data_IF_579883104710
#
_entry.id   IF_579883104710
#
_cell.length_a   1.000
_cell.length_b   1.000
_cell.length_c   1.000
_cell.angle_alpha   90.00
_cell.angle_beta   90.00
_cell.angle_gamma   90.00
#
_symmetry.space_group_name_H-M   'P 1'
#
loop_
_entity.id
_entity.type
_entity.pdbx_description
1 polymer ?
#
# COMPACT_ATOMS: atom_id res chain seq x y z
N UNK A 1 -5.05 -27.17 -11.65
CA UNK A 1 -4.30 -26.55 -10.67
C UNK A 1 -2.83 -25.91 -11.00
N UNK A 2 -2.10 -26.99 -12.25
CA UNK A 2 -0.56 -26.25 -12.53
C UNK A 2 -0.36 -24.51 -13.01
N UNK A 3 -1.86 -24.17 -13.72
CA UNK A 3 -1.92 -22.58 -14.01
C UNK A 3 -1.98 -21.41 -12.69
N UNK A 4 -2.47 -22.03 -12.15
CA UNK A 4 -2.38 -21.08 -10.71
C UNK A 4 -1.43 -21.05 -10.03
N UNK A 5 -0.43 -22.26 -9.51
CA UNK A 5 0.84 -22.27 -8.87
C UNK A 5 2.00 -21.98 -9.50
N UNK A 6 2.08 -21.68 -11.60
CA UNK A 6 2.86 -21.14 -12.26
C UNK A 6 2.75 -19.76 -12.34
N UNK A 7 1.53 -18.79 -12.08
CA UNK A 7 1.30 -17.32 -12.00
C UNK A 7 1.48 -16.98 -10.67
N UNK A 8 1.31 -18.06 -9.37
CA UNK A 8 1.69 -17.56 -7.95
C UNK A 8 3.47 -17.64 -8.19
N UNK A 9 4.13 -18.34 -9.15
CA UNK A 9 5.61 -18.45 -8.82
C UNK A 9 6.16 -17.24 -9.60
N UNK A 10 5.71 -16.97 -10.44
CA UNK A 10 6.08 -15.96 -11.65
C UNK A 10 5.78 -14.56 -10.86
N UNK A 11 4.53 -14.63 -10.02
CA UNK A 11 3.85 -13.54 -8.94
C UNK A 11 5.20 -13.39 -7.84
N UNK A 12 5.77 -14.35 -7.67
CA UNK A 12 6.59 -14.13 -6.19
C UNK A 12 8.25 -13.56 -6.98
N UNK A 13 8.46 -14.23 -8.58
CA UNK A 13 9.78 -13.58 -9.16
C UNK A 13 9.67 -12.15 -9.24
N UNK A 14 8.21 -11.73 -9.57
CA UNK A 14 7.96 -10.48 -9.76
C UNK A 14 8.35 -9.41 -8.31
N UNK A 15 7.75 -10.10 -7.65
CA UNK A 15 8.37 -9.34 -6.27
C UNK A 15 9.64 -9.13 -5.65
N UNK A 16 10.57 -10.49 -5.85
CA UNK A 16 11.89 -10.23 -6.17
C UNK A 16 12.65 -9.65 -6.99
N UNK A 17 12.19 -9.46 -8.35
CA UNK A 17 12.13 -8.56 -9.54
C UNK A 17 12.13 -7.08 -8.18
N UNK A 18 11.22 -6.93 -8.40
CA UNK A 18 11.11 -5.35 -7.90
C UNK A 18 11.64 -4.57 -7.22
N UNK A 19 11.82 -5.76 -5.71
CA UNK A 19 12.47 -5.17 -4.62
C UNK A 19 14.27 -5.23 -4.49
N UNK A 20 14.98 -5.83 -5.72
CA UNK A 20 16.02 -6.19 -6.43
C UNK A 20 16.33 -4.74 -7.46
N UNK A 21 14.90 -3.99 -8.46
CA UNK A 21 14.92 -2.20 -8.38
C UNK A 21 14.88 -1.66 -7.74
N UNK A 22 14.09 -1.70 -6.37
CA UNK A 22 13.67 -1.04 -5.93
C UNK A 22 14.55 -0.57 -5.04
N UNK A 23 15.42 -1.52 -4.65
CA UNK A 23 17.10 -1.71 -4.49
C UNK A 23 18.23 -1.12 -5.05
N UNK A 24 18.33 -1.29 -6.26
CA UNK A 24 19.43 -0.38 -7.11
C UNK A 24 18.72 0.75 -7.12
N UNK A 25 17.71 1.41 -7.04
CA UNK A 25 17.67 2.61 -7.62
C UNK A 25 17.70 3.38 -6.53
N UNK A 26 17.29 3.32 -5.40
CA UNK A 26 17.46 4.19 -4.00
C UNK A 26 17.19 3.28 -2.70
N UNK A 27 18.02 2.96 -2.18
CA UNK A 27 18.55 2.15 -0.59
C UNK A 27 17.86 3.03 0.54
N UNK A 28 17.89 4.77 0.60
CA UNK A 28 17.74 5.40 1.46
C UNK A 28 15.83 5.50 1.63
N UNK A 29 15.36 5.88 0.56
CA UNK A 29 13.92 5.98 0.14
C UNK A 29 13.28 4.99 0.88
N UNK A 30 13.38 3.70 0.19
CA UNK A 30 12.78 2.18 0.64
C UNK A 30 12.70 1.99 1.78
N UNK A 31 14.05 2.27 2.69
CA UNK A 31 14.23 1.86 3.89
C UNK A 31 13.16 2.74 5.21
N UNK A 32 13.23 4.22 4.58
CA UNK A 32 12.68 5.01 5.03
C UNK A 32 10.79 4.93 4.78
N UNK A 33 10.19 4.29 3.88
CA UNK A 33 9.38 3.98 3.33
C UNK A 33 8.60 2.89 4.13
N UNK A 34 9.84 2.03 4.05
CA UNK A 34 9.39 0.30 4.69
C UNK A 34 9.34 0.61 5.94
N UNK A 35 10.02 1.44 6.87
CA UNK A 35 9.58 1.76 8.40
C UNK A 35 8.27 2.71 8.32
N UNK A 36 7.57 3.36 7.83
CA UNK A 36 6.56 4.29 8.03
C UNK A 36 5.13 3.13 7.48
N UNK A 37 5.32 2.10 6.60
CA UNK A 37 4.56 1.64 5.89
C UNK A 37 4.19 0.35 7.06
N UNK A 38 5.52 -0.15 8.15
CA UNK A 38 4.75 -0.76 9.11
C UNK A 38 4.44 -0.25 10.19
N UNK A 39 4.88 1.10 10.73
CA UNK A 39 4.74 2.06 11.06
C UNK A 39 2.74 2.06 11.27
N UNK A 40 2.34 2.50 9.99
CA UNK A 40 1.03 2.89 9.92
C UNK A 40 -0.15 1.48 9.59
N UNK A 41 0.71 -0.11 9.34
CA UNK A 41 0.30 -1.24 9.43
C UNK A 41 -0.50 -1.40 10.97
N UNK A 42 0.12 -1.04 11.83
CA UNK A 42 0.05 -1.01 13.26
C UNK A 42 -0.71 -0.59 13.70
N UNK A 43 -0.60 0.85 13.58
CA UNK A 43 -2.03 1.71 13.88
C UNK A 43 -3.18 1.40 13.79
N UNK A 44 -4.03 0.39 12.94
CA UNK A 44 -5.32 0.16 12.74
C UNK A 44 -5.75 -0.91 14.35
N UNK A 45 -4.79 -1.79 14.77
CA UNK A 45 -4.58 -2.44 15.84
C UNK A 45 -5.00 -1.66 16.89
N UNK A 46 -3.73 -0.99 16.99
CA UNK A 46 -3.84 -0.06 18.34
C UNK A 46 -5.52 0.49 18.53
N UNK A 47 -6.01 1.22 17.76
CA UNK A 47 -7.31 1.39 17.41
C UNK A 47 -8.46 0.37 17.33
N UNK A 48 -8.20 -0.69 17.12
CA UNK A 48 -9.23 -1.88 17.70
C UNK A 48 -8.68 -1.66 19.44
N UNK A 49 -7.29 -2.12 19.87
CA UNK A 49 -7.55 -1.83 21.02
C UNK A 49 -8.13 -1.55 22.16
N UNK A 50 -8.16 0.02 21.54
CA UNK A 50 -8.68 1.12 22.02
C UNK A 50 -10.08 1.33 22.10
N UNK A 51 -11.11 0.90 21.13
CA UNK A 51 -12.50 0.48 21.23
C UNK A 51 -12.54 -0.45 21.70
N UNK A 52 -11.92 -1.85 21.79
CA UNK A 52 -12.12 -2.57 23.25
C UNK A 52 -12.58 -1.97 24.59
N UNK A 53 -11.34 -1.64 24.68
CA UNK A 53 -11.09 -0.93 26.46
C UNK A 53 -12.38 0.15 26.76
N UNK A 54 -12.92 0.64 25.62
CA UNK A 54 -14.09 1.72 25.89
C UNK A 54 -15.53 1.13 25.32
N UNK A 55 -15.48 -0.20 24.98
CA UNK A 55 -16.42 -0.85 24.68
C UNK A 55 -17.03 -1.83 26.18
N UNK A 56 -15.33 -2.08 26.71
CA UNK A 56 -15.74 -2.89 28.14
C UNK A 56 -15.98 -2.02 29.32
N UNK A 57 -15.22 -0.88 29.17
CA UNK A 57 -15.80 0.07 30.15
C UNK A 57 -16.84 0.42 29.79
N UNK A 58 -17.76 0.89 29.21
CA UNK A 58 -19.25 1.05 29.02
C UNK A 58 -20.21 0.42 29.40
N UNK A 59 -19.53 -1.38 29.37
CA UNK A 59 -20.58 -2.43 29.46
C UNK A 59 -20.58 -2.29 30.59
N UNK A 60 -19.39 -1.84 31.92
CA UNK A 60 -19.36 -2.09 33.23
C UNK A 60 -19.56 -1.42 33.65
N UNK A 61 -20.03 0.33 33.56
CA UNK A 61 -20.72 0.90 33.75
C UNK A 61 -21.52 0.98 35.02
N UNK A 62 -22.85 0.22 35.08
CA UNK A 62 -23.91 -0.32 35.70
C UNK A 62 -23.03 -0.97 37.11
N UNK A 63 -22.22 -1.90 36.95
CA UNK A 63 -21.98 -2.82 38.22
C UNK A 63 -21.30 -1.95 38.76
N UNK A 64 -19.80 -1.05 38.53
CA UNK A 64 -18.44 0.06 39.23
C UNK A 64 -19.76 0.97 40.00
N UNK A 65 -19.56 1.04 40.98
CA UNK A 65 -19.92 2.11 41.97
C UNK A 65 -18.68 2.94 41.87
N UNK A 66 -18.63 3.74 40.53
CA UNK A 66 -17.60 4.22 40.65
C UNK A 66 -17.09 5.75 40.84
N UNK A 67 -16.56 6.10 41.73
CA UNK A 67 -16.49 7.30 41.98
C UNK A 67 -16.42 8.40 40.79
N UNK A 68 -17.36 9.45 40.72
CA UNK A 68 -17.89 9.71 39.16
C UNK A 68 -16.70 11.12 38.71
N UNK A 69 -15.70 11.73 39.76
CA UNK A 69 -14.66 12.07 39.00
C UNK A 69 -13.51 11.65 38.59
N UNK A 70 -12.86 10.26 39.16
CA UNK A 70 -12.00 9.53 38.44
C UNK A 70 -12.92 8.42 37.30
N UNK A 71 -13.79 7.87 37.04
CA UNK A 71 -14.21 7.27 36.14
C UNK A 71 -14.86 8.30 35.01
N UNK A 72 -15.06 9.42 35.28
CA UNK A 72 -14.93 10.45 34.00
C UNK A 72 -13.74 11.00 33.70
N UNK A 73 -12.52 11.32 34.49
CA UNK A 73 -11.24 11.10 33.66
C UNK A 73 -10.67 10.27 33.14
N UNK A 74 -10.72 8.91 33.36
CA UNK A 74 -10.63 7.60 32.56
C UNK A 74 -11.09 7.67 31.35
N UNK A 75 -12.10 7.86 31.31
CA UNK A 75 -12.92 7.78 29.84
C UNK A 75 -12.58 9.00 28.96
N UNK A 76 -12.31 10.18 29.28
CA UNK A 76 -11.58 11.21 28.60
C UNK A 76 -10.70 10.99 28.00
N UNK A 77 -9.55 10.08 28.85
CA UNK A 77 -8.39 10.19 28.41
C UNK A 77 -8.21 8.50 27.52
N UNK A 78 -9.30 8.10 27.37
CA UNK A 78 -9.11 7.09 26.49
C UNK A 78 -9.45 7.93 25.13
N UNK A 79 -10.45 8.21 25.40
CA UNK A 79 -11.40 9.23 24.08
C UNK A 79 -9.81 9.82 23.63
N UNK A 80 -9.44 10.58 24.36
CA UNK A 80 -8.59 11.63 23.97
C UNK A 80 -7.17 10.68 23.32
N UNK A 81 -6.59 9.69 23.72
CA UNK A 81 -6.13 8.61 23.22
C UNK A 81 -6.45 8.09 22.20
N UNK A 82 -7.62 7.83 21.76
CA UNK A 82 -7.86 7.54 20.25
C UNK A 82 -7.94 8.69 19.92
N UNK A 83 -8.47 9.65 19.91
CA UNK A 83 -8.37 11.38 18.84
C UNK A 83 -6.93 11.21 18.31
N UNK A 84 -5.67 11.59 19.78
CA UNK A 84 -4.67 11.28 19.24
C UNK A 84 -3.84 10.23 18.53
N UNK A 85 -4.54 8.98 18.25
CA UNK A 85 -4.10 7.93 17.37
C UNK A 85 -4.71 8.19 16.04
N UNK A 86 -6.01 9.06 16.09
CA UNK A 86 -6.61 8.84 14.58
C UNK A 86 -5.68 9.73 14.30
N UNK A 87 -5.52 11.10 14.30
CA UNK A 87 -5.00 12.08 14.12
C UNK A 87 -3.57 11.41 13.73
N UNK A 88 -2.77 11.09 14.66
CA UNK A 88 -1.44 10.49 13.86
C UNK A 88 -1.77 9.70 12.90
N UNK A 89 -2.37 8.54 12.95
CA UNK A 89 -2.88 7.86 11.38
C UNK A 89 -2.88 8.34 10.32
N UNK A 90 -3.96 9.46 10.11
CA UNK A 90 -4.13 10.52 8.86
C UNK A 90 -2.72 11.40 9.12
N UNK A 91 -2.24 11.96 9.38
CA UNK A 91 -1.20 12.16 9.04
C UNK A 91 0.21 11.73 8.79
N UNK A 92 0.25 10.75 9.23
CA UNK A 92 1.42 9.28 8.77
C UNK A 92 0.49 9.20 7.22
N UNK A 93 -0.77 8.53 7.05
CA UNK A 93 -0.87 8.35 5.94
C UNK A 93 -0.81 9.54 4.56
N UNK A 94 -0.87 11.12 5.19
CA UNK A 94 -0.51 12.16 4.21
C UNK A 94 0.74 12.00 3.83
N UNK A 95 1.70 11.94 4.61
CA UNK A 95 2.94 11.78 4.91
C UNK A 95 3.57 11.14 3.65
N UNK A 96 3.34 9.98 3.75
CA UNK A 96 3.40 8.49 3.06
C UNK A 96 3.15 8.52 1.34
N UNK A 97 1.62 9.17 1.13
CA UNK A 97 0.99 9.74 -0.31
C UNK A 97 1.79 10.87 -1.22
N UNK A 98 2.72 12.15 0.08
CA UNK A 98 3.42 12.99 -0.27
C UNK A 98 4.89 12.66 -0.68
N UNK A 99 5.43 11.79 0.18
CA UNK A 99 6.66 11.29 -0.27
C UNK A 99 6.36 10.33 -1.55
N UNK A 100 5.06 9.97 -1.83
CA UNK A 100 5.07 9.17 -2.99
C UNK A 100 4.93 9.77 -4.26
N UNK A 101 4.09 11.17 -4.25
CA UNK A 101 4.27 11.91 -5.14
C UNK A 101 5.56 12.85 -5.11
N UNK A 102 6.01 12.90 -4.51
CA UNK A 102 8.00 13.55 -4.73
C UNK A 102 8.75 12.45 -5.21
N UNK A 103 8.71 10.95 -4.73
CA UNK A 103 9.29 10.32 -5.58
C UNK A 103 9.20 9.79 -7.06
N UNK A 104 7.75 10.18 -7.53
CA UNK A 104 7.10 10.12 -8.84
C UNK A 104 7.41 11.19 -9.72
N UNK A 105 7.95 12.80 -9.33
CA UNK A 105 8.17 13.71 -9.58
C UNK A 105 9.49 13.39 -9.96
N UNK A 106 10.54 13.17 -9.09
CA UNK A 106 11.87 13.03 -9.20
C UNK A 106 12.56 11.90 -9.85
N UNK A 107 11.77 10.37 -10.24
CA UNK A 107 12.11 9.88 -11.35
C UNK A 107 11.38 10.20 -12.58
N UNK A 108 10.16 10.73 -12.91
CA UNK A 108 9.87 11.37 -13.93
C UNK A 108 10.86 12.67 -14.43
N UNK A 109 11.64 13.68 -13.71
CA UNK A 109 12.23 14.23 -14.27
C UNK A 109 13.72 13.86 -14.52
N UNK A 110 13.99 12.74 -13.76
CA UNK A 110 15.47 12.05 -14.24
C UNK A 110 15.44 11.63 -15.61
N UNK A 111 14.30 10.68 -15.65
CA UNK A 111 14.16 10.27 -17.25
C UNK A 111 14.02 11.41 -18.26
N UNK A 112 13.68 12.49 -17.63
CA UNK A 112 12.74 13.26 -18.77
C UNK A 112 14.60 14.44 -19.36
N UNK A 113 15.30 14.30 -18.34
CA UNK A 113 16.79 14.66 -18.74
C UNK A 113 17.80 13.64 -19.61
N UNK A 114 17.78 11.70 -19.06
CA UNK A 114 18.38 11.44 -19.57
C UNK A 114 17.95 11.06 -21.46
N UNK A 115 16.62 11.38 -21.28
CA UNK A 115 16.24 11.21 -22.85
C UNK A 115 16.29 12.46 -23.45
N UNK A 116 16.25 13.91 -22.65
CA UNK A 116 17.00 14.93 -23.72
C UNK A 116 18.53 14.69 -23.90
N UNK A 117 19.33 14.52 -23.55
CA UNK A 117 20.61 14.23 -23.01
C UNK A 117 21.38 13.37 -24.46
N UNK A 118 20.66 11.91 -24.27
CA UNK A 118 20.02 11.18 -25.45
C UNK A 118 19.86 11.82 -26.72
N UNK A 119 18.99 12.25 -27.38
CA UNK A 119 18.07 13.01 -28.30
C UNK A 119 19.31 14.53 -28.43
N UNK A 120 20.07 15.21 -27.56
CA UNK A 120 21.18 15.64 -28.42
C UNK A 120 22.42 15.08 -28.70
N UNK A 121 22.59 14.18 -28.45
CA UNK A 121 23.44 13.03 -29.02
C UNK A 121 23.23 12.44 -30.21
N UNK A 122 22.32 12.78 -31.26
CA UNK A 122 21.52 12.30 -32.34
C UNK A 122 21.50 12.99 -33.07
N UNK A 123 21.95 12.29 -34.35
CA UNK A 123 21.74 13.65 -35.97
C UNK A 123 20.62 13.48 -36.22
N UNK A 124 20.78 14.64 -36.60
CA UNK A 124 19.08 15.51 -37.20
C UNK A 124 17.82 14.47 -37.81
N UNK A 125 18.79 13.56 -39.11
CA UNK A 125 17.93 12.52 -39.73
C UNK A 125 17.58 11.62 -38.80
N UNK A 126 17.44 11.26 -37.43
CA UNK A 126 17.29 10.47 -36.53
C UNK A 126 15.60 10.90 -36.59
N UNK A 127 15.35 11.83 -36.30
CA UNK A 127 14.15 12.87 -35.92
C UNK A 127 13.08 12.63 -36.70
N UNK A 128 13.58 12.57 -38.29
CA UNK A 128 12.22 12.60 -38.88
C UNK A 128 11.47 11.01 -38.94
N UNK A 129 12.55 10.03 -38.27
CA UNK A 129 11.75 8.84 -38.47
C UNK A 129 11.19 8.51 -37.29
N UNK A 130 9.51 8.32 -37.88
CA UNK A 130 8.58 8.04 -37.01
C UNK A 130 8.98 6.61 -36.26
N UNK A 131 9.92 6.06 -36.15
CA UNK A 131 10.43 4.48 -35.23
C UNK A 131 11.10 5.41 -34.48
N UNK A 132 11.97 6.26 -34.04
CA UNK A 132 12.54 6.77 -33.42
C UNK A 132 11.51 7.33 -32.19
N UNK A 133 10.46 8.37 -32.48
CA UNK A 133 9.78 9.13 -31.95
C UNK A 133 8.56 8.34 -31.17
N UNK A 134 8.25 6.79 -31.42
CA UNK A 134 7.59 5.92 -30.87
C UNK A 134 8.95 4.92 -29.98
N UNK A 135 10.09 4.86 -30.66
CA UNK A 135 10.55 4.33 -29.52
C UNK A 135 11.15 5.11 -27.81
N UNK A 136 11.56 6.46 -28.36
CA UNK A 136 11.56 7.24 -26.92
C UNK A 136 10.39 7.48 -26.27
N UNK A 137 9.05 7.71 -26.66
CA UNK A 137 7.89 7.50 -25.92
C UNK A 137 7.36 6.20 -25.34
N UNK A 138 7.58 5.22 -26.00
CA UNK A 138 8.18 3.30 -24.89
C UNK A 138 8.60 3.57 -24.19
N UNK A 139 10.16 4.30 -23.95
CA UNK A 139 10.98 4.00 -23.56
C UNK A 139 10.36 5.14 -22.07
N UNK A 140 10.19 5.96 -22.26
CA UNK A 140 9.26 7.01 -21.18
C UNK A 140 8.57 6.53 -20.87
N UNK A 141 6.87 5.53 -21.46
CA UNK A 141 6.24 5.11 -20.60
C UNK A 141 6.49 3.57 -19.66
N UNK A 142 7.64 2.76 -20.10
CA UNK A 142 7.92 1.50 -19.65
C UNK A 142 8.25 2.45 -18.63
N UNK A 143 9.31 3.94 -18.17
CA UNK A 143 10.17 3.58 -17.27
C UNK A 143 8.82 4.25 -16.37
N UNK A 144 7.86 4.82 -16.30
CA UNK A 144 7.05 5.29 -15.51
C UNK A 144 6.05 4.05 -15.04
N UNK A 145 6.03 3.28 -15.75
CA UNK A 145 5.79 1.96 -15.05
C UNK A 145 5.83 0.81 -14.15
N UNK A 146 7.58 0.88 -14.09
CA UNK A 146 8.27 0.33 -13.67
C UNK A 146 8.20 1.23 -12.09
N UNK A 147 8.16 2.49 -12.13
CA UNK A 147 8.19 2.96 -11.06
C UNK A 147 6.66 3.10 -10.23
N UNK A 148 5.52 2.93 -11.05
CA UNK A 148 3.92 3.17 -10.87
C UNK A 148 3.84 1.29 -10.20
N UNK A 149 5.33 0.34 -10.57
CA UNK A 149 4.82 -0.96 -10.12
C UNK A 149 5.41 -1.47 -8.43
N UNK A 150 6.33 -0.37 -8.45
CA UNK A 150 7.46 -0.07 -7.41
C UNK A 150 6.47 0.50 -6.16
N UNK A 151 5.25 1.26 -6.39
CA UNK A 151 4.29 1.69 -5.62
C UNK A 151 3.43 0.86 -5.23
N UNK A 152 2.91 -0.11 -6.16
CA UNK A 152 1.90 -1.09 -6.10
C UNK A 152 2.69 -2.31 -5.46
N UNK A 153 3.87 -3.00 -5.11
CA UNK A 153 4.65 -3.85 -4.50
C UNK A 153 4.63 -3.36 -3.14
N UNK A 154 5.42 -2.16 -2.90
CA UNK A 154 5.31 -1.55 -1.12
C UNK A 154 3.68 -1.85 -0.47
N UNK A 155 2.51 -1.15 -1.09
CA UNK A 155 1.11 -1.17 -0.31
C UNK A 155 0.90 -2.83 -0.88
N UNK A 156 1.15 -3.63 -1.75
CA UNK A 156 0.60 -5.31 -1.38
C UNK A 156 1.39 -5.43 0.20
N UNK A 157 2.91 -5.15 0.60
CA UNK A 157 3.83 -5.86 1.27
C UNK A 157 2.90 -5.50 2.43
N UNK A 158 2.53 -4.22 2.91
CA UNK A 158 1.54 -3.04 3.78
C UNK A 158 0.08 -4.31 3.99
N UNK A 159 -0.44 -4.06 3.00
CA UNK A 159 -1.75 -4.82 2.88
C UNK A 159 -1.23 -6.44 3.41
N UNK A 160 -0.49 -7.33 3.28
CA UNK A 160 0.10 -8.46 3.35
C UNK A 160 0.34 -8.95 5.16
N UNK A 161 1.24 -7.59 5.15
CA UNK A 161 1.55 -7.64 6.47
C UNK A 161 0.18 -7.13 7.76
N UNK A 162 -0.74 -6.02 7.07
CA UNK A 162 -2.12 -6.09 7.87
C UNK A 162 -3.32 -7.23 7.70
N UNK A 163 -3.29 -7.96 6.83
CA UNK A 163 -4.13 -9.16 6.32
C UNK A 163 -3.71 -10.21 7.38
N UNK A 164 -2.41 -10.49 7.53
CA UNK A 164 -1.28 -12.03 8.66
C UNK A 164 -1.40 -11.11 10.08
N UNK A 165 -1.41 -10.02 10.50
CA UNK A 165 -1.86 -9.31 11.99
C UNK A 165 -3.61 -9.32 12.19
N UNK A 166 -4.38 -9.16 11.10
CA UNK A 166 -5.42 -9.07 11.48
C UNK A 166 -5.86 -10.31 11.26
N UNK A 167 -5.96 -11.44 10.96
CA UNK A 167 -5.79 -12.74 10.37
C UNK A 167 -5.43 -13.52 11.99
N UNK A 168 -4.36 -13.30 12.28
CA UNK A 168 -3.79 -13.58 14.10
C UNK A 168 -4.74 -13.09 15.08
N UNK A 169 -4.97 -11.85 15.08
CA UNK A 169 -5.87 -11.27 15.80
C UNK A 169 -7.55 -12.04 15.94
N UNK A 170 -8.16 -12.04 14.74
CA UNK A 170 -9.11 -13.01 14.76
C UNK A 170 -9.06 -14.36 15.07
N UNK A 171 -7.76 -15.04 14.70
CA UNK A 171 -7.91 -16.47 15.01
C UNK A 171 -7.76 -16.61 16.81
N UNK A 172 -7.26 -15.74 17.50
CA UNK A 172 -6.80 -15.73 18.73
C UNK A 172 -8.65 -15.22 19.54
N UNK A 173 -9.63 -15.03 18.82
CA UNK A 173 -10.57 -15.16 19.24
C UNK A 173 -11.85 -16.51 19.09
N UNK A 174 -12.10 -16.12 17.42
CA UNK A 174 -12.65 -17.58 17.20
C UNK A 174 -11.88 -17.93 15.41
N UNK A 175 -11.22 -18.61 15.27
CA UNK A 175 -10.85 -19.14 14.08
C UNK A 175 -12.01 -19.56 13.03
N UNK A 176 -12.97 -19.96 13.04
CA UNK A 176 -14.15 -19.99 12.55
C UNK A 176 -14.52 -18.71 11.79
N UNK A 177 -14.67 -17.85 12.37
CA UNK A 177 -14.79 -16.24 11.89
C UNK A 177 -13.60 -15.87 10.44
N UNK A 178 -12.51 -15.94 11.25
CA UNK A 178 -11.16 -15.85 10.16
C UNK A 178 -11.08 -16.99 8.64
N UNK A 179 -12.14 -18.07 9.10
CA UNK A 179 -12.02 -18.76 7.64
C UNK A 179 -13.49 -18.58 6.63
N UNK A 180 -14.16 -17.77 7.64
CA UNK A 180 -15.79 -16.97 6.80
C UNK A 180 -15.18 -15.94 6.06
N UNK A 181 -14.32 -15.17 6.59
CA UNK A 181 -14.21 -13.87 5.81
C UNK A 181 -12.98 -14.32 4.47
N UNK A 182 -12.01 -15.29 4.82
CA UNK A 182 -11.32 -15.74 3.80
C UNK A 182 -12.13 -16.07 2.84
N UNK A 183 -13.07 -16.84 2.96
CA UNK A 183 -14.62 -17.50 1.79
C UNK A 183 -15.09 -15.94 1.59
N UNK A 184 -15.54 -15.24 2.02
CA UNK A 184 -16.52 -14.15 1.67
C UNK A 184 -15.78 -13.02 0.76
N UNK A 185 -14.28 -13.32 0.82
CA UNK A 185 -13.02 -12.37 0.33
C UNK A 185 -13.51 -12.82 -1.33
N UNK A 186 -13.54 -14.36 -1.60
CA UNK A 186 -13.34 -14.81 -2.99
C UNK A 186 -13.61 -13.78 -3.61
N UNK A 187 -15.56 -13.83 -3.89
CA UNK A 187 -16.44 -13.06 -4.85
C UNK A 187 -15.99 -11.91 -5.24
N UNK A 188 -15.10 -11.17 -4.35
CA UNK A 188 -14.44 -10.14 -4.55
C UNK A 188 -13.30 -9.65 -5.25
N UNK A 189 -12.39 -11.12 -5.21
CA UNK A 189 -11.05 -10.90 -5.77
C UNK A 189 -11.54 -11.33 -7.55
N UNK A 190 -12.32 -12.19 -7.68
CA UNK A 190 -13.15 -12.40 -9.33
C UNK A 190 -13.80 -11.13 -9.93
N UNK A 191 -14.37 -10.19 -9.08
CA UNK A 191 -14.73 -9.19 -9.65
C UNK A 191 -13.74 -8.27 -9.89
N UNK A 192 -13.04 -8.08 -8.97
CA UNK A 192 -12.06 -7.08 -9.40
C UNK A 192 -11.24 -7.62 -11.07
N UNK A 193 -11.44 -8.52 -11.04
CA UNK A 193 -10.21 -9.42 -12.30
C UNK A 193 -10.77 -9.30 -13.15
N UNK A 194 -12.01 -9.22 -13.14
CA UNK A 194 -13.31 -9.21 -14.37
C UNK A 194 -13.27 -7.50 -14.89
N UNK A 195 -13.07 -6.31 -13.95
CA UNK A 195 -13.16 -5.47 -14.24
C UNK A 195 -11.92 -4.49 -14.57
N UNK A 196 -10.50 -5.16 -14.30
CA UNK A 196 -9.32 -4.95 -14.82
C UNK A 196 -9.15 -5.25 -16.37
N UNK A 197 -9.97 -6.43 -16.79
CA UNK A 197 -9.90 -7.15 -18.33
C UNK A 197 -10.73 -6.55 -19.07
N UNK A 198 -11.82 -5.73 -18.25
CA UNK A 198 -12.72 -4.89 -19.25
C UNK A 198 -11.65 -3.46 -19.54
N UNK A 199 -11.38 -3.30 -18.32
CA UNK A 199 -10.75 -1.60 -18.11
C UNK A 199 -9.40 -1.95 -19.49
N UNK A 200 -8.45 -3.32 -19.61
CA UNK A 200 -7.45 -3.26 -20.39
C UNK A 200 -8.17 -3.44 -21.80
N UNK A 201 -9.20 -3.93 -22.28
CA UNK A 201 -9.99 -3.69 -22.97
C UNK A 201 -10.43 -2.60 -23.44
N UNK A 202 -10.43 -2.30 -23.19
CA UNK A 202 -10.68 -0.70 -22.96
C UNK A 202 -9.66 0.40 -23.95
N UNK A 203 -8.95 -0.22 -23.56
CA UNK A 203 -7.37 0.78 -23.34
C UNK A 203 -6.20 0.35 -25.08
N UNK A 204 -7.16 -1.07 -25.07
CA UNK A 204 -6.48 -1.58 -26.20
C UNK A 204 -7.20 -1.38 -27.50
N UNK A 205 -8.49 -1.05 -27.33
CA UNK A 205 -9.49 -0.42 -28.89
C UNK A 205 -9.24 0.99 -28.62
#
# INVERSE_FOLDING_TARGET
MDKVIKKAKEFLGIIGFSFRVSWITSRKYLMVRLFIEVLIAGIPFGIIILNKILIDYLVNLPDIKVDSINGRNYFISIIFLMFVLNVMYGLLGKIKDYCGSMHKELIGKEIEIQIAEQSASLDLSYFDSAKFYNEMNNAKKDSYALETLTWILMDMIRSGIQFIISFAAICKHSPIFAFIIIIAGIPSVFSEKRFVEVIYRWQKN
#
